data_IF_907317123349
#
_entry.id   IF_907317123349
#
_cell.length_a   1.000
_cell.length_b   1.000
_cell.length_c   1.000
_cell.angle_alpha   90.00
_cell.angle_beta   90.00
_cell.angle_gamma   90.00
#
_symmetry.space_group_name_H-M   'P 1'
#
loop_
_entity.id
_entity.type
_entity.pdbx_description
1 polymer ?
#
# COMPACT_ATOMS: atom_id res chain seq x y z
N UNK A 1 21.37 20.45 -17.71
CA UNK A 1 20.64 19.94 -17.51
C UNK A 1 19.81 19.93 -18.93
N UNK A 2 19.31 18.32 -19.27
CA UNK A 2 18.77 18.42 -20.42
C UNK A 2 17.86 18.43 -20.09
N UNK A 3 16.58 18.92 -21.23
CA UNK A 3 15.25 19.55 -21.14
C UNK A 3 14.50 17.71 -21.87
N UNK A 4 13.75 17.09 -20.74
CA UNK A 4 13.01 15.67 -20.97
C UNK A 4 11.62 16.55 -22.09
N UNK A 5 11.68 15.49 -22.68
CA UNK A 5 10.63 15.77 -23.94
C UNK A 5 9.73 15.20 -23.78
N UNK A 6 8.14 15.77 -24.39
CA UNK A 6 7.17 15.24 -23.63
C UNK A 6 7.01 13.88 -23.87
N UNK A 7 7.89 13.09 -24.62
CA UNK A 7 8.23 11.41 -24.90
C UNK A 7 9.10 10.54 -23.91
N UNK A 8 9.55 11.96 -22.90
CA UNK A 8 9.98 11.15 -21.86
C UNK A 8 9.23 11.58 -20.23
N UNK A 9 7.81 12.82 -20.71
CA UNK A 9 6.91 12.54 -19.64
C UNK A 9 6.03 11.66 -19.99
N UNK A 10 5.63 10.85 -21.09
CA UNK A 10 4.85 9.31 -21.31
C UNK A 10 5.46 8.63 -19.80
N UNK A 11 4.33 8.80 -18.80
CA UNK A 11 4.77 8.93 -17.80
C UNK A 11 5.88 7.48 -17.50
N UNK A 12 6.80 7.58 -16.57
CA UNK A 12 7.39 6.32 -15.49
C UNK A 12 6.43 5.53 -15.56
N UNK A 13 5.27 6.05 -14.77
CA UNK A 13 4.12 5.30 -14.29
C UNK A 13 2.97 4.25 -15.35
N UNK A 14 3.28 4.79 -16.19
CA UNK A 14 2.97 4.23 -17.51
C UNK A 14 3.57 3.21 -17.78
N UNK A 15 4.91 3.42 -18.05
CA UNK A 15 5.99 2.69 -18.86
C UNK A 15 5.93 1.28 -17.67
N UNK A 16 5.87 1.35 -16.08
CA UNK A 16 5.92 0.40 -15.55
C UNK A 16 4.65 -0.18 -15.22
N UNK A 17 3.24 0.01 -15.80
CA UNK A 17 2.29 -0.65 -15.65
C UNK A 17 2.36 -1.62 -16.88
N UNK A 18 2.88 -1.01 -17.51
CA UNK A 18 2.60 -1.78 -19.47
C UNK A 18 3.84 -2.92 -19.16
N UNK A 19 5.02 -2.26 -18.47
CA UNK A 19 5.92 -3.92 -18.09
C UNK A 19 4.79 -4.87 -17.24
N UNK A 20 4.45 -4.25 -16.44
CA UNK A 20 3.82 -5.93 -15.18
C UNK A 20 3.16 -5.95 -16.01
N UNK A 21 2.17 -5.77 -17.23
CA UNK A 21 1.27 -6.06 -17.66
C UNK A 21 1.73 -7.59 -18.87
N UNK A 22 2.84 -7.29 -19.29
CA UNK A 22 3.43 -7.87 -20.17
C UNK A 22 4.28 -8.85 -19.44
N UNK A 23 4.52 -9.14 -18.22
CA UNK A 23 4.97 -9.83 -17.64
C UNK A 23 3.61 -11.28 -17.03
N UNK A 24 2.82 -10.16 -16.57
CA UNK A 24 1.45 -10.88 -16.69
C UNK A 24 1.10 -11.86 -17.28
N UNK A 25 1.17 -11.15 -18.48
CA UNK A 25 0.74 -12.62 -19.69
C UNK A 25 1.69 -13.26 -19.81
N UNK A 26 2.80 -13.39 -19.98
CA UNK A 26 4.05 -13.81 -19.90
C UNK A 26 4.13 -15.38 -18.67
N UNK A 27 4.01 -14.99 -17.74
CA UNK A 27 3.69 -15.47 -16.77
C UNK A 27 2.52 -15.75 -15.64
N UNK A 28 2.05 -16.61 -16.32
CA UNK A 28 0.14 -16.06 -15.20
C UNK A 28 0.14 -17.06 -13.75
N UNK A 29 1.27 -18.03 -13.93
CA UNK A 29 1.46 -18.41 -12.51
C UNK A 29 1.80 -17.41 -11.37
N UNK A 30 1.74 -16.48 -11.62
CA UNK A 30 2.34 -15.00 -10.70
C UNK A 30 0.98 -14.51 -10.57
N UNK A 31 0.67 -14.16 -9.81
CA UNK A 31 -0.63 -12.99 -9.57
C UNK A 31 -0.32 -11.56 -9.03
N UNK A 32 -0.10 -10.49 -10.27
CA UNK A 32 -0.02 -9.26 -10.34
C UNK A 32 -1.45 -8.47 -10.66
N UNK A 33 -1.34 -7.82 -9.01
CA UNK A 33 -2.63 -6.76 -9.11
C UNK A 33 -1.96 -5.21 -9.89
N UNK A 34 -2.56 -4.97 -10.83
CA UNK A 34 -2.19 -3.83 -11.47
C UNK A 34 -2.61 -2.61 -10.72
N UNK A 35 -1.90 -1.26 -10.49
CA UNK A 35 -2.54 -0.08 -10.08
C UNK A 35 -4.20 0.43 -10.19
N UNK A 36 -4.88 0.15 -11.36
CA UNK A 36 -6.11 0.01 -11.64
C UNK A 36 -6.69 -0.84 -10.80
N UNK A 37 -6.84 -2.56 -10.33
CA UNK A 37 -7.31 -3.01 -9.94
C UNK A 37 -7.06 -3.14 -8.85
N UNK A 38 -6.23 -2.29 -7.80
CA UNK A 38 -6.12 -1.52 -6.52
C UNK A 38 -7.32 -1.40 -6.17
N UNK A 39 -7.49 -1.30 -5.12
CA UNK A 39 -9.14 -0.51 -4.54
C UNK A 39 -8.31 1.02 -4.54
N UNK A 40 -9.25 1.95 -5.28
CA UNK A 40 -8.89 3.47 -5.32
C UNK A 40 -9.49 4.15 -3.88
N UNK A 41 -8.52 4.63 -3.24
CA UNK A 41 -8.77 5.50 -2.53
C UNK A 41 -8.67 6.67 -2.99
N UNK A 42 -9.54 8.18 -3.06
CA UNK A 42 -9.50 9.59 -3.17
C UNK A 42 -9.65 10.04 -2.42
N UNK A 43 -8.87 11.57 -2.73
CA UNK A 43 -9.58 13.15 -1.90
C UNK A 43 -10.65 12.64 -1.30
N UNK A 44 -10.96 13.04 -0.53
CA UNK A 44 -12.18 12.92 0.07
C UNK A 44 -13.09 11.44 0.88
N UNK A 45 -12.54 10.50 0.24
CA UNK A 45 -13.04 8.75 0.91
C UNK A 45 -12.15 8.85 2.69
N UNK A 46 -12.90 8.11 3.60
CA UNK A 46 -12.88 7.94 4.71
C UNK A 46 -11.98 6.77 4.79
N UNK A 47 -10.60 7.10 4.35
CA UNK A 47 -9.40 6.09 4.35
C UNK A 47 -9.35 5.26 5.93
N UNK A 48 -9.56 6.46 6.92
CA UNK A 48 -9.41 5.42 8.53
C UNK A 48 -10.75 3.76 8.27
N UNK A 49 -12.32 4.60 7.70
CA UNK A 49 -13.13 3.42 7.53
C UNK A 49 -12.97 2.16 6.46
N UNK A 50 -11.86 2.39 5.18
CA UNK A 50 -11.35 1.47 4.54
C UNK A 50 -10.30 1.00 4.80
N UNK A 51 -9.38 0.84 5.47
CA UNK A 51 -8.15 0.29 5.68
C UNK A 51 -8.72 -0.34 6.82
N UNK A 52 -8.81 0.09 8.05
CA UNK A 52 -9.30 -0.77 9.31
C UNK A 52 -9.75 -2.11 9.36
N UNK A 53 -10.78 -2.82 8.50
CA UNK A 53 -10.54 -4.11 8.11
C UNK A 53 -8.93 -5.16 8.17
N UNK A 54 -8.32 -4.07 6.85
CA UNK A 54 -7.35 -4.93 6.46
C UNK A 54 -5.77 -4.85 7.38
N UNK A 55 -6.09 -3.73 8.58
CA UNK A 55 -4.99 -3.76 9.46
C UNK A 55 -5.30 -4.89 10.33
N UNK A 56 -6.40 -4.81 11.18
CA UNK A 56 -6.90 -6.09 12.26
C UNK A 56 -6.35 -7.31 11.86
N UNK A 57 -6.31 -7.81 10.45
CA UNK A 57 -6.70 -9.52 9.37
C UNK A 57 -4.60 -9.17 9.67
N UNK A 58 -3.91 -8.14 9.07
CA UNK A 58 -2.54 -8.09 9.28
C UNK A 58 -1.91 -8.10 10.69
N UNK A 59 -2.52 -7.75 11.43
CA UNK A 59 -2.10 -7.57 13.18
C UNK A 59 -2.06 -8.68 13.98
N UNK A 60 -3.72 -9.48 13.30
CA UNK A 60 -3.98 -10.54 13.86
C UNK A 60 -2.89 -11.42 13.06
N UNK A 61 -2.74 -11.40 12.32
CA UNK A 61 -1.90 -12.73 11.53
C UNK A 61 -0.63 -12.54 11.90
N UNK A 62 0.47 -11.48 12.42
CA UNK A 62 1.76 -10.90 12.53
C UNK A 62 1.79 -11.27 14.18
N UNK A 63 0.62 -10.57 14.81
CA UNK A 63 1.07 -11.25 16.76
C UNK A 63 0.95 -12.37 16.85
N UNK A 64 -0.56 -13.66 16.44
CA UNK A 64 -0.24 -14.95 16.15
C UNK A 64 0.82 -15.80 15.57
N UNK A 65 1.85 -15.38 15.23
CA UNK A 65 2.90 -15.60 14.31
C UNK A 65 2.53 -16.47 13.48
N UNK A 66 1.31 -16.90 12.97
CA UNK A 66 0.69 -17.86 11.69
C UNK A 66 1.90 -17.35 10.45
N UNK A 67 2.05 -16.16 10.34
CA UNK A 67 2.77 -15.94 9.16
C UNK A 67 4.23 -15.26 8.97
N UNK A 68 4.69 -15.54 10.50
CA UNK A 68 5.92 -15.29 10.60
C UNK A 68 6.00 -14.18 11.23
N UNK A 69 7.46 -13.28 12.34
CA UNK A 69 7.17 -12.13 13.38
C UNK A 69 7.23 -10.55 12.72
N UNK A 70 7.07 -10.03 13.57
CA UNK A 70 7.40 -7.99 12.92
C UNK A 70 8.79 -8.14 12.57
N UNK A 71 8.97 -7.47 11.64
CA UNK A 71 10.60 -7.32 11.62
C UNK A 71 10.96 -5.89 12.04
N UNK A 72 11.64 -6.46 13.33
CA UNK A 72 12.36 -4.94 14.26
C UNK A 72 11.45 -4.62 15.39
N UNK A 73 11.71 -4.05 15.88
CA UNK A 73 11.51 -3.62 17.32
C UNK A 73 10.76 -2.34 17.97
N UNK A 74 10.91 -1.97 16.82
CA UNK A 74 10.06 -0.30 17.38
C UNK A 74 8.70 -0.14 16.60
N UNK A 75 8.07 0.75 17.07
CA UNK A 75 6.39 1.11 16.64
C UNK A 75 6.70 1.08 15.19
N UNK A 76 7.51 2.59 14.87
CA UNK A 76 7.93 2.78 13.57
C UNK A 76 8.00 1.88 12.43
N UNK A 77 8.99 0.20 12.96
CA UNK A 77 9.07 -0.59 12.07
C UNK A 77 7.63 -1.31 11.41
N UNK A 78 7.02 -1.56 12.63
CA UNK A 78 5.78 -1.77 12.45
C UNK A 78 4.66 -1.57 11.51
N UNK A 79 4.58 -0.07 11.67
CA UNK A 79 3.81 0.50 11.34
C UNK A 79 4.25 0.85 9.64
N UNK A 80 5.78 1.09 9.11
CA UNK A 80 6.49 0.97 7.51
C UNK A 80 5.82 -0.64 7.24
N UNK A 81 6.19 -1.49 8.01
CA UNK A 81 5.34 -3.00 7.28
C UNK A 81 4.15 -3.10 6.81
N UNK A 82 2.74 -2.20 7.81
CA UNK A 82 1.71 -2.05 7.54
C UNK A 82 1.46 -1.51 6.77
N UNK A 83 2.10 -0.02 6.41
CA UNK A 83 1.89 0.96 5.20
C UNK A 83 2.29 -0.27 3.88
N UNK A 84 3.36 -0.93 4.05
CA UNK A 84 3.82 -1.31 2.62
C UNK A 84 3.09 -2.82 2.18
N UNK A 85 2.39 -3.36 3.04
CA UNK A 85 1.22 -4.38 3.25
C UNK A 85 0.21 -3.90 2.25
N UNK A 86 -0.20 -2.49 2.94
CA UNK A 86 -1.80 -1.61 2.21
C UNK A 86 -1.27 -1.26 1.01
N UNK A 87 -0.04 -0.51 0.71
CA UNK A 87 -0.09 -0.71 -1.18
C UNK A 87 0.06 -1.60 -1.96
N UNK A 88 -0.38 -2.69 -1.53
CA UNK A 88 -0.08 -3.87 -2.08
C UNK A 88 -1.42 -4.05 -2.91
N UNK A 89 -2.68 -3.94 -1.83
CA UNK A 89 -3.99 -3.76 -2.06
C UNK A 89 -4.76 -2.42 -2.51
N UNK A 90 -4.35 -1.77 -1.99
CA UNK A 90 -4.98 -0.44 -2.04
C UNK A 90 -3.69 1.09 -3.37
N UNK A 91 -4.15 2.08 -3.63
CA UNK A 91 -4.05 2.85 -4.65
C UNK A 91 -4.52 4.23 -4.02
N UNK A 92 -3.61 5.22 -3.46
CA UNK A 92 -3.57 5.74 -2.78
C UNK A 92 -3.53 7.30 -4.23
N UNK A 93 -4.67 7.93 -4.28
CA UNK A 93 -4.30 8.81 -5.24
C UNK A 93 -3.60 10.29 -4.10
N UNK A 94 -2.64 11.62 -5.40
CA UNK A 94 -2.10 12.41 -4.60
C UNK A 94 -3.37 12.99 -3.38
N UNK A 95 -3.15 13.46 -2.58
CA UNK A 95 -3.91 14.41 -1.48
C UNK A 95 -5.11 13.58 -0.78
N UNK A 96 -5.32 12.50 -0.89
CA UNK A 96 -6.20 11.31 -0.06
C UNK A 96 -5.76 11.51 1.42
N UNK A 97 -4.29 11.04 1.63
CA UNK A 97 -3.99 11.16 2.71
C UNK A 97 -2.49 11.61 3.13
N UNK A 98 -2.09 12.86 3.74
CA UNK A 98 -0.30 12.93 3.84
C UNK A 98 0.54 11.42 4.84
N UNK A 99 1.72 11.70 3.79
CA UNK A 99 2.07 10.13 4.73
C UNK A 99 2.52 10.68 6.17
N UNK A 100 2.69 11.54 6.40
CA UNK A 100 2.49 11.39 8.18
C UNK A 100 0.70 11.05 8.58
N UNK A 101 0.16 11.59 8.03
CA UNK A 101 -1.37 11.41 8.75
C UNK A 101 -2.06 9.85 8.64
N UNK A 102 -1.14 9.65 7.49
CA UNK A 102 -1.35 7.71 7.30
C UNK A 102 -0.27 7.22 8.54
N UNK A 103 0.47 7.57 8.87
CA UNK A 103 1.50 7.12 9.75
C UNK A 103 0.41 6.79 10.99
N UNK A 104 0.23 7.98 11.57
CA UNK A 104 -0.65 8.44 12.46
C UNK A 104 -1.47 7.35 12.72
N UNK A 105 -2.31 7.07 11.25
CA UNK A 105 -3.89 6.59 11.18
C UNK A 105 -3.10 5.19 11.50
N UNK A 106 -2.25 4.32 10.92
CA UNK A 106 -1.44 3.31 11.12
C UNK A 106 -1.13 2.99 12.65
N UNK A 107 -0.30 3.74 13.35
CA UNK A 107 -0.20 3.55 14.45
C UNK A 107 -1.01 3.64 15.90
N UNK A 108 -2.27 4.71 14.95
CA UNK A 108 -3.32 4.50 16.01
C UNK A 108 -4.72 2.89 16.17
N UNK A 109 -4.20 2.53 15.18
CA UNK A 109 -5.41 1.08 14.32
C UNK A 109 -4.61 -0.12 14.76
N UNK A 110 -2.88 0.19 15.27
CA UNK A 110 -1.97 -0.86 15.71
C UNK A 110 -2.20 -0.70 17.02
N UNK A 111 -2.32 -0.06 17.65
CA UNK A 111 -1.75 0.20 19.04
C UNK A 111 -2.67 0.88 20.46
N UNK A 112 -3.65 1.76 20.00
CA UNK A 112 -4.91 2.86 20.64
C UNK A 112 -6.17 1.52 20.28
N UNK A 113 -6.52 1.78 19.36
CA UNK A 113 -7.55 1.70 18.88
C UNK A 113 -7.99 -0.11 18.07
N UNK A 114 -7.40 -0.76 19.33
CA UNK A 114 -7.53 -2.24 18.68
C UNK A 114 -8.46 -2.81 18.41
N UNK A 115 -9.10 -2.50 17.13
CA UNK A 115 -10.00 -2.98 16.38
C UNK A 115 -10.32 -4.78 16.47
N UNK A 116 -11.43 -5.21 17.26
CA UNK A 116 -11.42 -6.60 17.79
C UNK A 116 -11.97 -7.96 16.99
#
# INVERSE_FOLDING_TARGET
MKKKTTRDVISDGFRWTEAMRIVRADHPEVTIILPNEKIQVRPGDDVRSLIIPYVAVIRQALDSKKVGEWKGYTAECRIRQVRRLLTHYFYFHEGCISEQDFNLLVEDLLFVHKAG
#
